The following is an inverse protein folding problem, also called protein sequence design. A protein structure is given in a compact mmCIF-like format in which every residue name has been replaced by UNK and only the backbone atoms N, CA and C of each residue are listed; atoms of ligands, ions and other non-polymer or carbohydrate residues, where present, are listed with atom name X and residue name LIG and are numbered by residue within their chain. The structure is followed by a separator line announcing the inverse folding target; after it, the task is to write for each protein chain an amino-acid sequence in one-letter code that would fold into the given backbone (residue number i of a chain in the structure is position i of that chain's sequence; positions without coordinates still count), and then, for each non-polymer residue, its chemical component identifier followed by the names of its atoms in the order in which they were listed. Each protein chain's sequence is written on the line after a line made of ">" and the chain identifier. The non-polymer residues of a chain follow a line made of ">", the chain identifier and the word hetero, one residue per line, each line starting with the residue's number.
data_IF_209093080280
#
_entry.id   IF_209093080280
#
_cell.length_a   1.000
_cell.length_b   1.000
_cell.length_c   1.000
_cell.angle_alpha   90.00
_cell.angle_beta   90.00
_cell.angle_gamma   90.00
#
_symmetry.space_group_name_H-M   'P 1'
#
loop_
_entity.id
_entity.type
_entity.pdbx_description
1 polymer ?
#
# COMPACT_ATOMS: atom_id res chain seq x y z
N UNK A 1 7.43 -43.01 -36.93
CA UNK A 1 6.51 -43.55 -35.67
C UNK A 1 5.84 -42.54 -34.99
N UNK A 2 4.23 -42.40 -35.40
CA UNK A 2 3.44 -42.78 -35.58
C UNK A 2 2.32 -43.70 -34.37
N UNK A 3 1.89 -43.19 -33.64
CA UNK A 3 0.84 -43.72 -33.25
C UNK A 3 -0.20 -42.77 -32.40
N UNK A 4 -1.06 -42.19 -32.90
CA UNK A 4 -2.59 -41.98 -33.15
C UNK A 4 -3.00 -43.52 -31.96
N UNK A 5 -4.25 -42.70 -30.87
CA UNK A 5 -5.41 -42.98 -30.81
C UNK A 5 -6.62 -42.09 -29.87
N UNK A 6 -7.21 -40.99 -30.28
CA UNK A 6 -8.42 -40.57 -29.72
C UNK A 6 -9.25 -42.06 -29.68
N UNK A 7 -10.59 -41.94 -28.91
CA UNK A 7 -11.37 -42.50 -29.29
C UNK A 7 -12.80 -41.18 -28.78
N UNK A 8 -13.46 -40.40 -28.86
CA UNK A 8 -14.81 -40.31 -29.58
C UNK A 8 -15.86 -40.73 -28.55
N UNK A 9 -16.24 -39.92 -27.80
CA UNK A 9 -17.88 -40.15 -27.45
C UNK A 9 -18.81 -41.16 -27.28
N UNK A 10 -19.61 -41.53 -26.25
CA UNK A 10 -20.90 -42.32 -25.86
C UNK A 10 -21.50 -41.59 -24.72
N UNK A 11 -22.49 -40.31 -25.02
CA UNK A 11 -23.44 -40.49 -24.40
C UNK A 11 -24.11 -40.33 -22.81
N UNK A 12 -24.27 -39.38 -22.67
CA UNK A 12 -25.36 -39.26 -21.73
C UNK A 12 -25.68 -37.41 -21.76
N UNK A 13 -26.73 -37.30 -22.66
CA UNK A 13 -27.41 -35.94 -22.97
C UNK A 13 -28.77 -36.20 -22.47
N UNK A 14 -29.20 -36.56 -20.83
CA UNK A 14 -30.47 -36.21 -20.80
C UNK A 14 -30.79 -35.44 -19.75
N UNK A 15 -30.99 -34.47 -20.27
CA UNK A 15 -32.10 -33.60 -19.95
C UNK A 15 -32.81 -33.73 -18.52
N UNK A 16 -33.01 -32.81 -17.65
CA UNK A 16 -33.97 -32.01 -17.02
C UNK A 16 -34.78 -32.76 -16.01
N UNK A 17 -35.38 -32.43 -14.71
CA UNK A 17 -36.58 -31.79 -14.63
C UNK A 17 -36.22 -31.69 -12.57
N UNK A 18 -36.44 -30.67 -12.39
CA UNK A 18 -37.07 -30.47 -11.02
C UNK A 18 -36.92 -28.82 -10.18
N UNK A 19 -37.30 -27.55 -10.77
CA UNK A 19 -37.91 -26.82 -10.63
C UNK A 19 -38.20 -26.95 -9.10
N UNK A 20 -37.44 -25.72 -8.49
CA UNK A 20 -38.21 -24.93 -7.37
C UNK A 20 -37.43 -23.76 -7.28
N UNK A 21 -37.89 -22.30 -7.92
CA UNK A 21 -38.20 -21.14 -7.56
C UNK A 21 -38.22 -20.77 -6.49
N UNK A 22 -37.66 -19.34 -6.80
CA UNK A 22 -37.23 -18.67 -5.79
C UNK A 22 -36.23 -18.04 -5.11
N UNK A 23 -35.15 -17.63 -6.02
CA UNK A 23 -34.63 -16.47 -5.18
C UNK A 23 -35.29 -15.41 -4.60
N UNK A 24 -35.20 -16.05 -3.21
CA UNK A 24 -36.02 -15.42 -1.61
C UNK A 24 -34.80 -14.38 -1.81
N UNK A 25 -35.12 -12.99 -2.28
CA UNK A 25 -35.08 -11.63 -2.43
C UNK A 25 -36.06 -11.38 -1.31
N UNK A 26 -36.09 -11.85 -0.12
CA UNK A 26 -36.61 -11.00 0.87
C UNK A 26 -36.36 -9.62 0.64
N UNK A 27 -36.37 -8.51 0.39
CA UNK A 27 -37.44 -7.30 -0.01
C UNK A 27 -38.03 -7.53 1.61
N UNK A 28 -37.36 -7.09 2.74
CA UNK A 28 -37.52 -6.63 3.79
C UNK A 28 -37.37 -5.34 3.69
N UNK A 29 -38.29 -4.44 2.66
CA UNK A 29 -38.24 -3.25 3.14
C UNK A 29 -38.50 -2.57 4.60
N UNK A 30 -36.57 -2.10 4.23
CA UNK A 30 -36.77 -1.95 6.00
C UNK A 30 -37.46 0.09 5.54
N UNK A 31 -38.27 -0.42 6.67
CA UNK A 31 -39.35 0.91 6.77
C UNK A 31 -38.44 1.98 7.29
N UNK A 32 -37.01 1.57 7.86
CA UNK A 32 -35.97 2.95 8.40
C UNK A 32 -35.15 1.58 8.82
N UNK A 33 -34.00 2.53 7.97
CA UNK A 33 -32.55 1.65 7.97
C UNK A 33 -31.60 2.35 9.09
N UNK A 34 -30.23 1.81 9.31
CA UNK A 34 -29.52 2.21 10.20
C UNK A 34 -28.56 3.31 9.64
N UNK A 35 -28.47 4.64 10.27
CA UNK A 35 -28.04 5.87 9.94
C UNK A 35 -26.37 5.59 9.87
N UNK A 36 -26.03 4.95 10.89
CA UNK A 36 -24.40 5.17 11.41
C UNK A 36 -24.35 3.97 11.96
N UNK A 37 -22.93 3.44 11.52
CA UNK A 37 -22.09 2.27 12.55
C UNK A 37 -20.71 2.37 11.98
N UNK A 38 -19.99 1.73 13.52
CA UNK A 38 -18.59 1.47 13.59
C UNK A 38 -17.75 0.39 13.94
N UNK A 39 -19.13 -0.94 14.23
CA UNK A 39 -18.97 -2.11 14.63
C UNK A 39 -17.82 -2.82 14.00
N UNK A 40 -17.62 -2.57 12.84
CA UNK A 40 -16.63 -3.31 12.28
C UNK A 40 -15.46 -2.57 11.77
N UNK A 41 -15.16 -1.31 12.00
CA UNK A 41 -14.37 -0.89 11.55
C UNK A 41 -12.91 -0.87 12.37
N UNK A 42 -12.94 -0.74 13.63
CA UNK A 42 -11.86 -1.49 14.38
C UNK A 42 -11.41 -2.68 13.90
N UNK A 43 -11.94 -3.74 13.85
CA UNK A 43 -11.47 -5.55 13.63
C UNK A 43 -10.76 -4.97 12.49
N UNK A 44 -11.05 -4.44 11.38
CA UNK A 44 -10.66 -4.71 9.91
C UNK A 44 -8.98 -3.69 9.69
N UNK A 45 -9.07 -2.55 10.46
CA UNK A 45 -7.88 -1.44 11.07
C UNK A 45 -7.08 -2.19 11.70
N UNK A 46 -7.34 -3.35 12.45
CA UNK A 46 -6.72 -4.43 13.05
C UNK A 46 -6.12 -5.67 11.96
N UNK A 47 -6.75 -6.32 11.24
CA UNK A 47 -6.36 -6.77 10.48
C UNK A 47 -5.06 -7.05 10.05
N UNK A 48 -4.68 -6.23 9.34
CA UNK A 48 -3.16 -5.56 8.84
C UNK A 48 -2.35 -4.75 9.92
N UNK A 49 -2.87 -4.73 11.20
CA UNK A 49 -2.30 -3.64 12.01
C UNK A 49 -2.12 -2.19 11.60
N UNK A 50 -1.69 -1.63 12.95
CA UNK A 50 -2.25 0.25 12.77
C UNK A 50 -0.98 0.32 12.52
N UNK A 51 0.04 0.73 11.64
CA UNK A 51 1.45 1.00 11.89
C UNK A 51 1.92 2.13 12.17
N UNK A 52 2.66 2.41 13.05
CA UNK A 52 3.31 4.08 13.10
C UNK A 52 4.39 4.29 12.04
N UNK A 53 4.09 5.64 11.40
CA UNK A 53 5.19 6.23 10.87
C UNK A 53 6.36 5.72 10.82
N UNK A 54 7.23 5.51 9.57
CA UNK A 54 8.50 5.08 10.00
C UNK A 54 9.35 6.85 10.45
N UNK A 55 10.31 6.58 11.42
CA UNK A 55 10.98 7.24 11.45
C UNK A 55 12.65 7.30 11.13
N UNK A 56 12.89 8.46 10.23
CA UNK A 56 14.44 8.32 9.83
C UNK A 56 15.61 9.00 10.46
N UNK A 57 16.59 8.72 10.22
CA UNK A 57 17.83 9.39 10.88
C UNK A 57 17.89 10.49 10.53
N UNK A 58 17.79 11.34 8.98
CA UNK A 58 17.78 12.23 8.61
C UNK A 58 16.23 12.78 8.09
N UNK A 59 15.59 13.68 8.54
CA UNK A 59 14.80 13.90 7.76
C UNK A 59 14.41 15.01 6.91
N UNK A 60 13.93 15.21 5.51
CA UNK A 60 13.44 16.15 4.43
C UNK A 60 13.52 17.89 5.07
N UNK A 61 13.98 18.75 4.51
CA UNK A 61 14.09 20.14 5.01
C UNK A 61 13.15 20.47 4.65
N UNK A 62 12.27 20.18 3.88
CA UNK A 62 10.72 21.12 3.33
C UNK A 62 10.30 21.71 4.21
N UNK A 63 9.99 23.29 4.19
CA UNK A 63 8.99 24.03 5.55
C UNK A 63 10.28 25.04 5.84
N UNK A 64 11.26 24.76 6.29
CA UNK A 64 12.24 25.55 6.90
C UNK A 64 12.20 26.93 6.25
N UNK A 65 12.35 27.92 6.82
CA UNK A 65 12.35 29.33 6.16
C UNK A 65 13.60 29.18 4.80
N UNK A 66 13.13 29.89 3.76
CA UNK A 66 14.04 30.15 2.80
C UNK A 66 15.54 30.61 2.72
N UNK A 67 15.47 31.80 3.88
CA UNK A 67 16.72 32.57 3.73
C UNK A 67 18.10 31.42 4.55
N UNK A 68 17.43 30.89 5.74
CA UNK A 68 18.22 29.89 6.29
C UNK A 68 18.91 29.07 5.36
N UNK A 69 18.06 28.50 4.25
CA UNK A 69 18.11 27.26 3.53
C UNK A 69 19.17 27.92 2.28
N UNK A 70 19.52 29.14 1.93
CA UNK A 70 19.89 29.62 1.21
C UNK A 70 21.32 29.65 1.56
N UNK A 71 21.36 29.99 3.05
CA UNK A 71 22.83 30.30 3.56
C UNK A 71 23.47 28.91 3.48
N UNK A 72 22.29 27.98 4.33
CA UNK A 72 22.92 26.46 4.48
C UNK A 72 23.62 26.18 3.13
N UNK A 73 23.48 26.12 1.93
CA UNK A 73 23.55 25.92 0.74
C UNK A 73 24.74 26.43 0.21
N UNK A 74 25.24 27.82 0.55
CA UNK A 74 26.06 28.40 0.34
C UNK A 74 27.10 27.97 1.14
N UNK A 75 26.77 27.79 2.69
CA UNK A 75 28.07 26.97 2.99
C UNK A 75 28.50 25.55 2.73
N UNK A 76 27.73 24.99 2.46
CA UNK A 76 28.21 23.51 2.07
C UNK A 76 28.37 23.79 0.77
N UNK A 77 28.12 24.18 -0.35
CA UNK A 77 28.77 24.23 -1.38
C UNK A 77 30.48 24.54 -1.28
N UNK A 78 31.01 25.79 -0.59
CA UNK A 78 32.23 26.29 -0.47
C UNK A 78 33.02 25.50 0.68
N UNK A 79 32.42 24.48 1.78
CA UNK A 79 33.55 23.64 2.10
C UNK A 79 34.81 23.15 1.39
N UNK A 80 34.70 22.67 0.45
CA UNK A 80 35.52 22.27 -0.21
C UNK A 80 37.20 22.90 -0.32
N UNK A 81 36.80 24.41 -0.12
CA UNK A 81 37.93 25.33 -0.24
C UNK A 81 38.75 25.49 1.06
N UNK A 82 38.04 24.96 2.52
CA UNK A 82 38.47 24.75 3.48
C UNK A 82 39.72 23.16 3.87
N UNK A 83 39.76 22.60 3.18
CA UNK A 83 39.85 21.10 3.72
C UNK A 83 40.99 21.17 3.77
N UNK A 84 42.46 21.58 2.60
CA UNK A 84 43.92 21.81 2.86
C UNK A 84 44.23 22.26 4.46
N UNK A 85 43.14 23.24 4.74
CA UNK A 85 43.75 24.09 5.98
C UNK A 85 43.10 23.47 7.04
N UNK A 86 41.62 22.50 7.51
CA UNK A 86 41.51 21.78 8.27
C UNK A 86 42.28 20.42 8.47
N UNK A 87 42.93 19.79 7.08
CA UNK A 87 43.46 18.45 7.40
C UNK A 87 44.82 18.96 7.53
N UNK A 88 45.51 19.80 7.84
CA UNK A 88 46.79 20.53 8.52
C UNK A 88 46.94 20.97 9.88
N UNK A 89 45.14 21.52 10.22
CA UNK A 89 45.09 21.42 11.46
C UNK A 89 44.61 20.16 12.50
N UNK A 90 43.97 19.10 12.19
CA UNK A 90 43.82 18.37 12.51
C UNK A 90 45.26 17.23 12.40
N UNK A 91 46.24 17.34 11.89
CA UNK A 91 47.88 16.77 11.45
C UNK A 91 48.73 17.62 12.72
N UNK A 92 48.00 18.47 12.71
CA UNK A 92 48.89 19.27 14.09
C UNK A 92 48.69 19.16 15.41
N UNK A 93 47.03 18.67 15.73
CA UNK A 93 46.31 18.07 17.12
C UNK A 93 46.96 16.52 17.33
#
# INVERSE_FOLDING_TARGET
>A
MERLLFPTTLHNFLFRLSRATCSRQRDLKMAKSKNHTTHNQSRKWHRNGIKKPRSHRYESLKGVDPKFLRNMRFAKKHNKRGLKKIAKQQAAK
#
